data_IF_912831152525
#
_entry.id   IF_912831152525
#
_cell.length_a   1.000
_cell.length_b   1.000
_cell.length_c   1.000
_cell.angle_alpha   90.00
_cell.angle_beta   90.00
_cell.angle_gamma   90.00
#
_symmetry.space_group_name_H-M   'P 1'
#
loop_
_entity.id
_entity.type
_entity.pdbx_description
1 polymer ?
#
# COMPACT_ATOMS: atom_id res chain seq x y z
N UNK A 1 11.62 -9.76 -10.58
CA UNK A 1 11.28 -8.29 -10.70
C UNK A 1 9.97 -8.31 -9.89
N UNK A 2 10.45 -7.71 -8.68
CA UNK A 2 9.15 -7.36 -7.74
C UNK A 2 7.48 -6.93 -8.74
N UNK A 3 6.68 -7.53 -8.09
CA UNK A 3 5.32 -6.71 -8.66
C UNK A 3 4.94 -5.50 -8.22
N UNK A 4 4.59 -4.45 -9.07
CA UNK A 4 4.47 -2.99 -9.24
C UNK A 4 3.25 -2.75 -8.56
N UNK A 5 3.08 -1.47 -7.70
CA UNK A 5 2.24 -0.99 -7.42
C UNK A 5 0.85 -0.58 -8.35
N UNK A 6 0.07 -1.09 -8.30
CA UNK A 6 -1.41 -0.90 -8.76
C UNK A 6 -2.39 0.07 -8.60
N UNK A 7 -3.00 -0.22 -7.17
CA UNK A 7 -3.38 0.53 -6.37
C UNK A 7 -3.01 0.96 -4.96
N UNK A 8 -3.09 2.39 -4.61
CA UNK A 8 -2.72 2.54 -3.05
C UNK A 8 -4.60 3.03 -2.55
N UNK A 9 -4.37 2.70 -1.24
CA UNK A 9 -5.35 3.25 -0.16
C UNK A 9 -4.64 4.13 0.76
N UNK A 10 -4.30 5.33 1.25
CA UNK A 10 -3.85 5.80 2.50
C UNK A 10 -5.24 5.77 3.75
N UNK A 11 -3.88 5.10 4.69
CA UNK A 11 -5.22 5.38 5.92
C UNK A 11 -4.94 6.49 7.50
N UNK A 12 -6.16 6.70 8.32
CA UNK A 12 -5.60 7.85 8.84
C UNK A 12 -4.36 7.01 10.13
N UNK A 13 -4.15 5.77 10.04
CA UNK A 13 -3.06 5.62 10.87
C UNK A 13 -1.47 5.45 10.32
N UNK A 14 -1.57 6.38 9.63
CA UNK A 14 -0.50 6.72 8.08
C UNK A 14 -0.06 5.64 7.49
N UNK A 15 -0.77 4.45 7.30
CA UNK A 15 -0.43 2.80 6.78
C UNK A 15 -0.93 3.50 5.43
N UNK A 16 -0.84 2.45 4.47
CA UNK A 16 -0.69 2.35 2.73
C UNK A 16 -1.37 1.14 3.15
N UNK A 17 -2.69 1.25 1.94
CA UNK A 17 -3.08 -0.60 1.70
C UNK A 17 -2.70 -0.20 0.28
N UNK A 18 -1.99 -1.45 -0.15
CA UNK A 18 -1.29 -1.46 -1.41
C UNK A 18 -2.09 -3.25 -2.24
N UNK A 19 -2.63 -2.56 -3.34
CA UNK A 19 -2.60 -3.69 -4.27
C UNK A 19 -1.37 -3.80 -5.49
N UNK A 20 -1.09 -5.14 -5.48
CA UNK A 20 -0.06 -5.36 -6.75
C UNK A 20 -0.46 -5.96 -8.10
N UNK A 21 0.36 -5.92 -8.67
CA UNK A 21 0.38 -6.02 -10.27
C UNK A 21 -0.13 -7.64 -10.58
N UNK A 22 0.09 -8.48 -10.03
CA UNK A 22 0.03 -10.01 -9.39
C UNK A 22 -0.94 -10.57 -8.80
N UNK A 23 -2.43 -9.23 -8.19
CA UNK A 23 -2.93 -9.46 -7.67
C UNK A 23 -3.10 -9.84 -5.75
N UNK A 24 -1.97 -9.84 -5.58
CA UNK A 24 -1.69 -9.72 -4.05
C UNK A 24 -1.60 -8.09 -3.56
N UNK A 25 -2.50 -8.26 -2.20
CA UNK A 25 -2.73 -6.87 -1.40
C UNK A 25 -1.80 -6.76 -0.24
N UNK A 26 -1.30 -5.67 0.11
CA UNK A 26 -0.42 -5.54 1.50
C UNK A 26 -0.31 -4.66 2.12
N UNK A 27 0.08 -4.35 3.15
CA UNK A 27 0.16 -3.25 3.97
C UNK A 27 1.32 -2.96 4.24
N UNK A 28 1.73 -1.27 4.49
CA UNK A 28 2.94 -0.65 4.29
C UNK A 28 2.70 0.26 5.24
N UNK A 29 3.35 0.08 6.83
CA UNK A 29 3.30 1.22 7.47
C UNK A 29 4.74 2.53 7.29
N UNK A 30 3.62 3.48 7.13
CA UNK A 30 4.77 4.91 6.66
C UNK A 30 5.18 5.30 8.07
N UNK A 31 4.62 5.02 9.62
CA UNK A 31 5.29 5.39 10.78
C UNK A 31 6.78 5.69 11.11
N UNK A 32 7.18 4.59 10.74
CA UNK A 32 9.02 4.84 10.63
C UNK A 32 9.63 6.06 10.08
N UNK A 33 8.79 6.49 8.96
CA UNK A 33 9.37 7.47 7.39
C UNK A 33 9.16 8.71 7.91
N UNK A 34 8.30 8.97 8.85
CA UNK A 34 7.23 10.93 9.44
C UNK A 34 8.62 11.37 9.83
N UNK A 35 9.64 10.69 10.69
CA UNK A 35 10.86 11.82 10.97
C UNK A 35 12.02 11.66 10.30
N UNK A 36 11.67 10.81 9.17
CA UNK A 36 13.18 11.15 8.16
C UNK A 36 12.90 11.69 7.24
N UNK A 37 13.73 13.07 6.70
CA UNK A 37 14.13 14.26 5.94
C UNK A 37 12.54 14.25 5.45
N UNK A 38 12.58 14.12 4.06
CA UNK A 38 11.49 15.27 3.26
C UNK A 38 10.04 13.94 3.66
N UNK A 39 10.00 13.49 4.49
CA UNK A 39 8.98 12.78 4.55
C UNK A 39 7.69 13.06 6.02
N UNK A 40 8.97 14.15 6.44
CA UNK A 40 8.41 15.02 7.83
C UNK A 40 7.13 15.43 7.21
N UNK A 41 6.44 15.69 5.64
CA UNK A 41 5.28 16.25 5.68
C UNK A 41 4.03 15.33 5.47
N UNK A 42 4.53 14.18 5.37
CA UNK A 42 3.42 12.96 5.59
C UNK A 42 2.98 12.64 7.25
N UNK A 43 3.67 13.67 7.83
CA UNK A 43 2.98 13.94 9.11
C UNK A 43 1.12 14.61 9.09
N UNK A 44 1.03 15.25 7.56
CA UNK A 44 -0.18 15.92 7.56
C UNK A 44 -0.93 14.90 6.91
N UNK A 45 -1.81 14.39 8.04
CA UNK A 45 -2.95 13.35 7.19
C UNK A 45 -3.77 13.36 6.04
N UNK A 46 -4.04 15.03 6.11
CA UNK A 46 -4.58 15.37 4.41
C UNK A 46 -3.48 15.64 3.49
N UNK A 47 -2.43 15.99 3.56
CA UNK A 47 -1.22 15.44 2.47
C UNK A 47 -0.89 13.92 2.49
N UNK A 48 -1.14 13.23 3.10
CA UNK A 48 -0.43 11.67 3.00
C UNK A 48 -1.14 10.70 2.35
N UNK A 49 -3.22 11.53 2.67
CA UNK A 49 -3.66 11.24 1.96
C UNK A 49 -4.06 11.43 0.26
N UNK A 50 -3.06 12.32 -0.17
CA UNK A 50 -3.09 12.43 -1.78
C UNK A 50 -1.86 11.40 -1.92
N UNK A 51 -1.37 10.18 -1.39
CA UNK A 51 -0.47 9.50 -1.97
C UNK A 51 -1.15 8.66 -3.28
N UNK A 52 -0.75 8.45 -4.56
CA UNK A 52 -1.55 8.19 -5.40
C UNK A 52 -0.18 7.19 -6.67
N UNK A 53 -0.64 6.14 -7.33
CA UNK A 53 0.24 5.63 -8.12
C UNK A 53 0.52 6.40 -9.26
N UNK A 54 2.06 6.19 -9.68
CA UNK A 54 2.62 6.79 -10.91
C UNK A 54 3.67 5.81 -10.83
N UNK A 55 3.49 5.20 -12.30
CA UNK A 55 4.94 4.32 -12.40
C UNK A 55 4.71 2.94 -11.83
N UNK A 56 4.02 2.64 -10.83
CA UNK A 56 3.94 1.17 -10.64
C UNK A 56 4.65 1.66 -9.09
N UNK A 57 4.61 2.47 -8.43
CA UNK A 57 4.60 3.25 -7.32
C UNK A 57 4.35 3.94 -6.20
N UNK A 58 4.28 4.22 -5.45
CA UNK A 58 3.38 5.58 -4.58
C UNK A 58 4.30 6.64 -4.22
N UNK A 59 3.39 7.75 -5.08
CA UNK A 59 4.46 9.02 -5.00
C UNK A 59 3.33 10.02 -4.37
N UNK A 60 3.97 10.85 -3.76
CA UNK A 60 2.98 12.41 -3.21
C UNK A 60 3.26 13.37 -3.90
N UNK A 61 2.23 14.48 -3.81
CA UNK A 61 2.35 15.79 -5.00
C UNK A 61 3.53 16.41 -4.94
N UNK A 62 4.28 16.59 -3.27
CA UNK A 62 6.00 17.00 -3.92
C UNK A 62 6.94 16.40 -4.11
N UNK A 63 6.39 15.42 -5.39
CA UNK A 63 7.71 14.30 -6.06
C UNK A 63 8.24 13.49 -4.59
N UNK A 64 7.89 13.25 -3.00
CA UNK A 64 8.23 11.73 -2.18
C UNK A 64 7.62 10.63 -3.11
N UNK A 65 8.57 9.70 -3.23
CA UNK A 65 8.55 8.50 -3.93
C UNK A 65 8.53 7.26 -2.47
N UNK A 66 8.22 6.02 -2.37
CA UNK A 66 8.85 4.65 -1.41
C UNK A 66 8.78 3.94 -2.93
N UNK A 67 10.24 3.79 -3.29
CA UNK A 67 10.74 2.71 -4.04
C UNK A 67 9.38 1.40 -3.78
N UNK A 68 9.41 0.45 -5.21
CA UNK A 68 8.13 -0.18 -5.34
C UNK A 68 8.41 -1.47 -4.69
N UNK A 69 9.89 -1.71 -4.88
CA UNK A 69 10.70 -3.10 -4.07
C UNK A 69 10.33 -2.93 -2.67
N UNK A 70 10.56 -1.60 -1.74
CA UNK A 70 10.58 -1.30 -0.32
C UNK A 70 8.74 -1.78 -0.15
N UNK A 71 7.96 -1.08 -0.70
CA UNK A 71 6.41 -1.37 -0.99
C UNK A 71 5.51 -2.87 -0.80
N UNK A 72 6.61 -3.41 -1.62
CA UNK A 72 6.47 -5.22 -1.92
C UNK A 72 7.10 -5.88 -0.64
N UNK A 73 8.33 -5.31 -0.72
CA UNK A 73 9.15 -6.51 0.50
C UNK A 73 8.93 -6.45 1.46
N UNK A 74 8.37 -4.92 2.56
CA UNK A 74 7.88 -4.51 3.70
C UNK A 74 6.44 -4.78 3.81
N UNK A 75 5.47 -5.01 2.95
CA UNK A 75 4.43 -4.68 3.29
C UNK A 75 3.89 -6.05 3.43
N UNK A 76 3.22 -6.06 4.86
CA UNK A 76 2.60 -7.02 5.94
C UNK A 76 1.31 -7.76 5.18
N UNK A 77 1.17 -9.14 5.18
CA UNK A 77 -0.45 -9.43 5.02
C UNK A 77 -0.57 -9.44 3.68
N UNK A 78 0.61 -10.20 2.76
CA UNK A 78 0.40 -10.32 1.34
C UNK A 78 -0.37 -11.46 1.21
N UNK A 79 -1.73 -11.53 1.08
CA UNK A 79 -2.50 -12.36 0.86
C UNK A 79 -2.87 -12.27 -0.55
N UNK A 80 -3.52 -13.58 -1.49
CA UNK A 80 -3.84 -13.07 -2.39
C UNK A 80 -5.68 -12.98 -2.49
N UNK A 81 -5.95 -12.16 -3.37
CA UNK A 81 -7.92 -11.88 -2.74
C UNK A 81 -7.95 -13.18 -3.56
N UNK A 82 -8.15 -14.14 -2.82
CA UNK A 82 -8.81 -15.70 -3.12
C UNK A 82 -9.13 -16.57 -2.10
N UNK A 83 -9.60 -16.02 -1.05
CA UNK A 83 -10.70 -17.35 -0.30
C UNK A 83 -12.00 -16.84 -1.04
N UNK A 84 -12.27 -17.76 -2.00
CA UNK A 84 -14.10 -18.07 -1.87
C UNK A 84 -14.25 -17.76 -0.46
N UNK A 85 -15.53 -17.44 0.50
CA UNK A 85 -16.10 -17.98 1.21
C UNK A 85 -17.07 -18.72 0.54
N UNK A 86 -16.34 -20.02 0.77
CA UNK A 86 -17.32 -21.48 1.07
C UNK A 86 -18.24 -21.31 1.77
N UNK A 87 -19.04 -20.31 1.93
CA UNK A 87 -20.36 -20.88 2.60
C UNK A 87 -21.39 -22.02 1.82
N UNK A 88 -20.73 -23.04 1.98
CA UNK A 88 -21.68 -24.86 1.95
C UNK A 88 -22.90 -24.77 2.75
N UNK A 89 -23.76 -25.00 1.54
CA UNK A 89 -24.48 -26.43 1.92
C UNK A 89 -25.51 -27.17 1.02
N UNK A 90 -24.78 -27.52 -0.46
CA UNK A 90 -25.95 -28.33 -0.64
C UNK A 90 -26.21 -29.65 0.19
N UNK A 91 -27.00 -29.99 0.65
CA UNK A 91 -27.45 -31.46 1.29
C UNK A 91 -29.04 -31.34 1.99
N UNK A 92 -29.87 -31.36 1.41
CA UNK A 92 -30.76 -32.40 1.72
C UNK A 92 -32.44 -32.27 0.47
#
# INVERSE_FOLDING_TARGET
MNPRVKHVSATSDYKLQLEFTNGERGVYDCSPLLDFGVFKELKDLNYFKQAHVLDGTVVWPHEQDICPDTLYLDSTGRAEQGAPADAGTARR
#
